data_IF_011972408581
#
_entry.id   IF_011972408581
#
_cell.length_a   1.000
_cell.length_b   1.000
_cell.length_c   1.000
_cell.angle_alpha   90.00
_cell.angle_beta   90.00
_cell.angle_gamma   90.00
#
_symmetry.space_group_name_H-M   'P 1'
#
loop_
_entity.id
_entity.type
_entity.pdbx_description
1 polymer ?
#
# COMPACT_ATOMS: atom_id res chain seq x y z
N UNK A 1 25.61 4.32 -1.79
CA UNK A 1 26.35 5.31 -1.53
C UNK A 1 26.61 5.83 0.29
N UNK A 2 28.00 5.97 0.60
CA UNK A 2 28.04 6.29 2.16
C UNK A 2 27.25 7.39 2.21
N UNK A 3 26.85 7.33 3.47
CA UNK A 3 25.90 8.48 4.40
C UNK A 3 26.79 9.92 3.83
N UNK A 4 26.11 10.70 3.53
CA UNK A 4 26.33 12.48 3.67
C UNK A 4 26.79 12.68 5.28
N UNK A 5 26.02 11.90 6.03
CA UNK A 5 26.45 12.52 7.33
C UNK A 5 27.41 11.77 8.31
N UNK A 6 27.98 12.63 8.88
CA UNK A 6 29.19 12.27 9.93
C UNK A 6 28.38 11.99 11.54
N UNK A 7 28.94 10.39 11.42
CA UNK A 7 29.06 10.19 12.64
C UNK A 7 29.59 10.62 13.85
N UNK A 8 29.63 11.33 14.82
CA UNK A 8 30.87 12.21 15.34
C UNK A 8 30.96 11.30 16.67
N UNK A 9 30.68 10.19 17.23
CA UNK A 9 31.09 9.93 18.40
C UNK A 9 31.62 8.77 17.64
N UNK A 10 31.65 7.58 16.94
CA UNK A 10 32.41 6.52 16.48
C UNK A 10 33.86 7.63 15.79
N UNK A 11 33.63 8.67 14.85
CA UNK A 11 34.28 9.78 14.83
C UNK A 11 35.65 10.13 15.53
N UNK A 12 35.15 10.62 16.79
CA UNK A 12 36.03 10.89 17.64
C UNK A 12 36.53 9.75 18.13
N UNK A 13 35.86 8.57 18.34
CA UNK A 13 36.62 7.35 19.34
C UNK A 13 37.37 6.69 18.23
N UNK A 14 37.87 7.03 16.56
CA UNK A 14 38.06 6.29 16.02
C UNK A 14 39.23 7.10 15.83
N UNK A 15 39.51 8.44 16.30
CA UNK A 15 40.20 9.87 16.13
C UNK A 15 41.21 9.29 17.34
N UNK A 16 40.82 8.58 18.78
CA UNK A 16 42.20 8.24 19.97
C UNK A 16 42.50 9.37 20.12
N UNK A 17 43.92 9.80 20.56
CA UNK A 17 44.40 10.74 21.42
C UNK A 17 45.25 11.47 20.12
N UNK A 18 44.83 10.94 18.87
CA UNK A 18 45.58 12.00 17.67
C UNK A 18 45.08 13.49 17.95
N UNK A 19 45.94 14.34 17.90
CA UNK A 19 45.50 15.69 18.10
C UNK A 19 44.89 16.61 16.97
N UNK A 20 44.70 16.30 15.55
CA UNK A 20 43.76 16.59 14.52
C UNK A 20 42.93 15.12 14.26
N UNK A 21 41.90 16.03 13.41
CA UNK A 21 41.10 15.10 12.43
C UNK A 21 41.65 14.38 10.98
N UNK A 22 41.92 13.47 11.05
CA UNK A 22 41.79 13.02 9.61
C UNK A 22 41.27 12.66 8.65
N UNK A 23 40.76 12.22 7.63
CA UNK A 23 40.03 11.31 6.51
C UNK A 23 39.38 10.23 6.87
N UNK A 24 40.68 9.33 7.80
CA UNK A 24 40.55 8.18 7.84
C UNK A 24 40.03 7.99 9.23
N UNK A 25 39.79 8.81 9.97
CA UNK A 25 38.90 8.55 11.22
C UNK A 25 37.33 9.19 10.66
N UNK A 26 36.89 9.20 9.80
CA UNK A 26 35.50 9.86 9.78
C UNK A 26 34.44 8.46 9.48
N UNK A 27 33.78 8.49 10.57
CA UNK A 27 32.42 7.52 10.20
C UNK A 27 31.60 8.26 9.70
N UNK A 28 30.66 7.32 9.01
CA UNK A 28 29.37 8.13 8.29
C UNK A 28 28.43 7.28 9.28
N UNK A 29 27.28 7.81 9.44
CA UNK A 29 25.89 7.42 10.04
C UNK A 29 25.33 6.51 8.46
N UNK A 30 25.61 5.19 8.51
CA UNK A 30 25.20 4.30 8.17
C UNK A 30 23.24 4.92 8.56
N UNK A 31 22.95 5.84 7.55
CA UNK A 31 21.48 5.32 7.53
C UNK A 31 20.97 4.20 7.35
N UNK A 32 20.72 3.33 8.17
CA UNK A 32 19.74 2.13 7.67
C UNK A 32 18.50 3.00 7.77
N UNK A 33 17.92 3.19 6.34
CA UNK A 33 16.70 3.64 5.85
C UNK A 33 16.17 2.48 6.57
N UNK A 34 15.17 2.88 7.28
CA UNK A 34 14.06 2.16 8.00
C UNK A 34 13.79 1.72 6.39
N UNK A 35 13.89 0.77 6.12
CA UNK A 35 12.58 0.55 4.89
C UNK A 35 11.55 0.44 5.11
N UNK A 36 10.95 1.45 4.44
CA UNK A 36 9.50 1.58 5.20
C UNK A 36 8.73 0.73 4.65
N UNK A 37 7.19 0.99 4.65
CA UNK A 37 6.32 0.39 4.13
C UNK A 37 5.84 1.10 3.20
N UNK A 38 5.81 0.14 2.26
CA UNK A 38 4.53 0.64 0.88
C UNK A 38 3.38 -0.16 0.85
N UNK A 39 2.17 0.92 1.05
CA UNK A 39 0.99 0.61 1.21
C UNK A 39 0.39 0.85 -0.10
N UNK A 40 0.59 -0.57 -0.64
CA UNK A 40 -0.85 -0.51 -2.22
C UNK A 40 -2.00 -0.75 -1.63
N UNK A 41 -3.08 0.56 -1.95
CA UNK A 41 -4.78 -0.10 -1.85
C UNK A 41 -4.88 -0.29 -3.26
N UNK A 42 -5.74 -1.14 -3.64
CA UNK A 42 -6.89 -1.74 -4.14
C UNK A 42 -7.96 -1.56 -4.20
N UNK A 43 -9.05 -0.35 -4.86
CA UNK A 43 -10.21 0.31 -4.27
C UNK A 43 -10.95 -0.52 -5.74
N UNK A 44 -11.79 -0.92 -5.15
CA UNK A 44 -13.28 -1.37 -5.99
C UNK A 44 -14.30 -0.24 -5.83
N UNK A 45 -14.58 0.20 -7.00
CA UNK A 45 -15.36 1.13 -7.64
C UNK A 45 -16.46 0.91 -8.19
N UNK A 46 -16.92 -0.60 -8.39
CA UNK A 46 -18.08 -0.99 -9.26
C UNK A 46 -19.26 -0.53 -8.58
N UNK A 47 -20.45 -0.89 -9.44
CA UNK A 47 -21.85 -0.39 -9.36
C UNK A 47 -22.34 -1.37 -7.77
N UNK A 48 -21.54 -2.05 -7.44
CA UNK A 48 -22.41 -2.99 -6.44
C UNK A 48 -21.47 -2.37 -5.30
N UNK A 49 -20.52 -1.54 -5.40
CA UNK A 49 -19.65 -0.93 -3.99
C UNK A 49 -20.43 0.25 -3.78
N UNK A 50 -21.12 1.18 -5.40
CA UNK A 50 -21.95 2.74 -4.92
C UNK A 50 -23.16 2.00 -4.17
N UNK A 51 -23.80 0.81 -4.18
CA UNK A 51 -25.14 0.72 -3.57
C UNK A 51 -24.82 0.59 -2.10
N UNK A 52 -25.66 0.99 -1.20
CA UNK A 52 -25.41 1.00 0.31
C UNK A 52 -24.34 1.27 1.06
N UNK A 53 -23.85 2.66 0.35
CA UNK A 53 -23.06 3.87 1.22
C UNK A 53 -21.74 2.74 1.57
N UNK A 54 -21.18 1.70 0.64
CA UNK A 54 -20.08 0.68 0.76
C UNK A 54 -18.70 1.61 0.33
N UNK A 55 -18.95 2.21 -1.04
CA UNK A 55 -17.91 3.46 -1.35
C UNK A 55 -17.62 4.12 -0.63
N UNK A 56 -18.25 5.17 0.16
CA UNK A 56 -18.23 5.79 0.90
C UNK A 56 -17.56 5.36 2.34
N UNK A 57 -18.22 4.32 3.46
CA UNK A 57 -17.25 3.86 4.10
C UNK A 57 -15.32 3.52 3.55
N UNK A 58 -15.81 2.73 2.34
CA UNK A 58 -14.26 2.49 1.65
C UNK A 58 -13.42 3.77 1.79
N UNK A 59 -13.96 4.76 1.43
CA UNK A 59 -13.37 6.15 1.39
C UNK A 59 -13.01 6.82 2.62
N UNK A 60 -13.83 6.56 3.35
CA UNK A 60 -13.57 7.05 4.79
C UNK A 60 -12.22 6.07 5.90
N UNK A 61 -12.07 4.57 5.44
CA UNK A 61 -11.79 4.13 5.72
C UNK A 61 -10.21 4.43 5.13
N UNK A 62 -9.79 4.25 3.33
CA UNK A 62 -8.96 4.86 3.31
C UNK A 62 -8.04 6.41 3.66
N UNK A 63 -8.85 7.16 3.78
CA UNK A 63 -8.56 8.83 4.32
C UNK A 63 -7.81 8.08 5.42
N UNK A 64 -8.26 7.55 6.38
CA UNK A 64 -7.68 6.80 8.05
C UNK A 64 -6.40 6.33 7.69
N UNK A 65 -6.13 5.07 6.60
CA UNK A 65 -5.13 4.65 6.22
C UNK A 65 -3.85 5.33 5.70
N UNK A 66 -4.15 6.54 5.06
CA UNK A 66 -3.24 7.20 4.07
C UNK A 66 -2.96 8.31 5.19
N UNK A 67 -3.74 8.28 6.07
CA UNK A 67 -2.90 9.73 7.30
C UNK A 67 -2.29 8.69 8.48
N UNK A 68 -2.82 7.42 8.43
CA UNK A 68 -1.79 6.30 9.21
C UNK A 68 -0.09 6.72 8.42
N UNK A 69 -0.42 6.29 7.49
CA UNK A 69 0.81 5.92 6.71
C UNK A 69 1.97 7.30 6.13
N UNK A 70 0.84 8.94 6.23
CA UNK A 70 1.57 9.97 6.92
C UNK A 70 2.20 10.35 7.64
N UNK A 71 1.84 9.64 9.05
CA UNK A 71 2.68 10.08 10.26
C UNK A 71 3.65 9.47 10.52
N UNK A 72 3.67 7.94 10.26
CA UNK A 72 4.63 6.81 9.94
C UNK A 72 5.78 7.16 8.65
N UNK A 73 5.48 8.20 8.01
CA UNK A 73 6.19 8.15 6.75
C UNK A 73 6.43 7.10 5.42
N UNK A 74 5.44 6.60 5.98
CA UNK A 74 5.52 5.35 5.11
C UNK A 74 4.64 5.72 3.24
N UNK A 75 5.06 5.18 1.88
CA UNK A 75 4.92 5.46 0.75
C UNK A 75 3.23 4.71 0.91
N UNK A 76 2.46 5.39 0.43
CA UNK A 76 1.20 4.53 -0.09
C UNK A 76 0.77 4.88 -1.88
N UNK A 77 0.38 3.75 -2.09
CA UNK A 77 -0.15 4.26 -3.79
C UNK A 77 -2.08 3.55 -3.52
N UNK A 78 -2.67 4.24 -4.73
CA UNK A 78 -4.15 3.96 -4.71
C UNK A 78 -4.12 3.16 -6.45
N UNK A 79 -4.75 2.74 -6.69
CA UNK A 79 -5.45 2.20 -7.57
C UNK A 79 -6.60 1.82 -7.93
N UNK A 80 -7.55 2.69 -7.80
CA UNK A 80 -9.15 2.03 -8.12
C UNK A 80 -9.31 1.67 -9.59
N UNK A 81 -10.21 0.43 -10.04
CA UNK A 81 -10.63 0.13 -10.66
C UNK A 81 -12.36 0.04 -10.66
N UNK A 82 -13.19 -0.24 -11.79
CA UNK A 82 -14.32 0.18 -11.95
C UNK A 82 -14.64 0.23 -13.32
N UNK A 83 -15.57 -0.39 -14.10
CA UNK A 83 -16.26 -0.01 -14.79
C UNK A 83 -15.72 -1.43 -16.17
N UNK A 84 -14.22 -0.54 -17.27
CA UNK A 84 -13.25 -1.37 -17.77
C UNK A 84 -11.97 -0.97 -17.38
N UNK A 85 -11.77 -0.53 -16.44
CA UNK A 85 -10.28 0.09 -16.83
C UNK A 85 -9.80 0.25 -15.05
N UNK A 86 -8.62 -0.26 -14.73
CA UNK A 86 -8.07 -0.07 -13.35
C UNK A 86 -6.85 1.20 -13.98
N UNK A 87 -6.68 2.58 -13.02
CA UNK A 87 -6.11 3.54 -12.67
C UNK A 87 -5.75 3.66 -11.56
N UNK A 88 -4.25 4.17 -11.63
CA UNK A 88 -3.28 4.47 -10.87
C UNK A 88 -3.94 6.23 -10.41
N UNK A 89 -3.69 5.98 -9.33
CA UNK A 89 -5.07 7.56 -8.63
C UNK A 89 -3.57 8.27 -7.87
N UNK A 90 -2.84 7.16 -7.49
CA UNK A 90 -2.00 8.23 -6.18
C UNK A 90 -0.67 7.18 -6.08
N UNK A 91 0.46 7.99 -6.29
CA UNK A 91 1.72 7.16 -5.61
C UNK A 91 2.43 6.29 -6.78
N UNK A 92 3.30 5.86 -6.25
CA UNK A 92 4.13 5.49 -5.12
C UNK A 92 4.89 6.63 -4.37
N UNK A 93 4.48 7.26 -3.45
CA UNK A 93 4.49 8.51 -2.01
C UNK A 93 3.87 8.72 -1.14
N UNK A 94 4.97 9.43 -0.47
CA UNK A 94 4.32 9.71 1.16
C UNK A 94 3.03 10.46 0.69
N UNK A 95 1.98 10.39 1.72
CA UNK A 95 0.55 11.42 0.79
C UNK A 95 0.28 12.67 2.16
N UNK A 96 1.54 13.45 1.35
CA UNK A 96 2.12 14.73 2.30
C UNK A 96 0.52 15.42 1.77
N UNK A 97 0.02 15.45 0.87
CA UNK A 97 -0.77 16.41 -0.21
C UNK A 97 -1.79 15.49 -0.38
N UNK A 98 -2.22 14.28 0.34
CA UNK A 98 -3.57 14.26 -0.44
C UNK A 98 -4.89 14.35 0.02
N UNK A 99 -5.57 14.54 -1.01
CA UNK A 99 -7.11 15.20 -0.89
C UNK A 99 -7.87 14.39 -1.65
N UNK A 100 -9.24 14.13 -1.39
CA UNK A 100 -10.57 13.52 -1.26
C UNK A 100 -10.83 13.37 -2.88
N UNK A 101 -10.19 14.49 -3.89
CA UNK A 101 -10.81 13.89 -4.98
C UNK A 101 -10.09 13.11 -6.25
N UNK A 102 -8.99 12.18 -5.17
CA UNK A 102 -8.42 11.20 -5.65
C UNK A 102 -9.46 9.97 -5.59
N UNK A 103 -10.12 10.05 -5.04
CA UNK A 103 -10.99 9.25 -4.87
C UNK A 103 -12.52 9.22 -5.87
N UNK A 104 -12.40 10.27 -6.47
CA UNK A 104 -13.65 9.58 -7.41
C UNK A 104 -13.57 8.30 -8.18
N UNK A 105 -14.83 8.22 -8.40
CA UNK A 105 -14.90 6.63 -8.92
C UNK A 105 -14.69 6.71 -10.25
N UNK A 106 -14.32 5.95 -10.46
CA UNK A 106 -14.04 5.59 -12.12
C UNK A 106 -15.55 5.16 -12.59
N UNK A 107 -15.60 5.61 -13.57
CA UNK A 107 -16.95 6.00 -14.59
C UNK A 107 -17.81 4.68 -13.90
N UNK A 108 -18.72 4.82 -13.70
CA UNK A 108 -19.84 3.35 -13.44
C UNK A 108 -20.40 2.87 -14.76
N UNK A 109 -21.12 1.07 -14.44
CA UNK A 109 -21.13 0.83 -15.21
C UNK A 109 -20.63 -0.51 -16.69
N UNK A 110 -20.86 -1.56 -16.11
CA UNK A 110 -20.23 -3.02 -16.60
C UNK A 110 -19.30 -3.62 -15.81
N UNK A 111 -19.14 -4.69 -16.37
CA UNK A 111 -18.32 -5.34 -15.48
C UNK A 111 -17.31 -4.97 -13.80
N UNK A 112 -16.90 -5.96 -13.39
CA UNK A 112 -15.67 -5.41 -12.18
C UNK A 112 -14.20 -5.77 -12.34
N UNK A 113 -13.87 -4.86 -13.38
CA UNK A 113 -11.94 -5.75 -13.77
C UNK A 113 -11.54 -5.59 -12.69
N UNK A 114 -11.18 -7.00 -11.77
CA UNK A 114 -10.45 -7.33 -10.61
C UNK A 114 -9.65 -7.86 -11.23
N UNK A 115 -9.41 -8.15 -12.08
CA UNK A 115 -8.18 -8.85 -12.80
C UNK A 115 -7.16 -7.82 -13.30
N UNK A 116 -7.56 -6.75 -14.03
CA UNK A 116 -6.56 -5.62 -14.17
C UNK A 116 -6.02 -4.90 -13.41
N UNK A 117 -7.18 -4.73 -11.93
CA UNK A 117 -6.73 -4.21 -10.83
C UNK A 117 -5.96 -4.70 -9.60
N UNK A 118 -5.88 -6.11 -9.94
CA UNK A 118 -4.47 -6.78 -9.12
C UNK A 118 -3.51 -6.50 -10.26
N UNK A 119 -3.21 -7.22 -11.38
CA UNK A 119 -1.90 -7.14 -12.44
C UNK A 119 -1.46 -5.34 -12.19
N UNK A 120 -1.97 -4.38 -12.53
CA UNK A 120 -1.66 -3.04 -12.17
C UNK A 120 -1.13 -3.02 -10.73
N UNK A 121 -1.40 -3.67 -9.84
CA UNK A 121 -1.27 -3.76 -8.07
C UNK A 121 0.45 -4.09 -8.18
N UNK A 122 0.04 -5.69 -8.95
CA UNK A 122 1.41 -6.41 -8.78
C UNK A 122 3.05 -5.76 -10.18
N UNK A 123 2.39 -5.18 -10.87
CA UNK A 123 3.82 -4.55 -11.72
C UNK A 123 4.01 -3.20 -10.67
N UNK A 124 3.29 -2.90 -10.27
CA UNK A 124 3.49 -1.61 -9.19
C UNK A 124 4.76 -2.25 -8.22
N UNK A 125 4.26 -2.98 -7.50
CA UNK A 125 4.79 -3.37 -6.62
C UNK A 125 5.91 -4.03 -7.03
N UNK A 126 6.41 -4.81 -8.46
CA UNK A 126 7.20 -5.44 -8.76
C UNK A 126 8.46 -4.01 -9.06
N UNK A 127 7.88 -3.48 -9.53
CA UNK A 127 8.71 -1.93 -9.61
C UNK A 127 8.89 -1.11 -7.74
N UNK A 128 8.20 -1.18 -7.27
CA UNK A 128 9.02 -0.94 -5.97
C UNK A 128 10.04 -1.93 -5.53
N UNK A 129 9.74 -2.95 -5.41
CA UNK A 129 10.81 -4.33 -5.01
C UNK A 129 12.46 -3.92 -6.01
N UNK A 130 12.03 -3.57 -7.10
CA UNK A 130 13.94 -3.65 -7.50
C UNK A 130 14.04 -1.99 -7.84
N UNK A 131 13.14 -1.32 -7.00
CA UNK A 131 13.75 0.44 -6.56
C UNK A 131 14.32 0.24 -5.43
N UNK A 132 13.89 -0.72 -3.97
CA UNK A 132 13.97 -0.57 -2.72
C UNK A 132 13.62 -2.16 -2.17
N UNK A 133 14.41 -2.85 -2.51
CA UNK A 133 14.65 -4.42 -1.71
C UNK A 133 13.84 -4.68 -0.64
N UNK A 134 14.17 -4.10 0.47
CA UNK A 134 14.34 -3.56 1.80
C UNK A 134 13.10 -2.96 1.97
N UNK A 135 12.43 -2.49 1.18
CA UNK A 135 11.49 -1.88 1.71
C UNK A 135 10.23 -2.93 2.03
N UNK A 136 8.95 -2.98 2.80
CA UNK A 136 8.21 -4.06 2.97
C UNK A 136 6.90 -3.44 1.52
N UNK A 137 6.21 -3.87 1.17
CA UNK A 137 4.80 -4.27 0.31
C UNK A 137 3.95 -4.61 0.95
N UNK A 138 3.15 -4.17 0.95
CA UNK A 138 1.25 -4.29 1.90
C UNK A 138 0.35 -3.82 0.21
N UNK A 139 0.00 -5.05 0.39
CA UNK A 139 -1.51 -5.00 -0.59
C UNK A 139 -2.78 -5.28 -0.04
N UNK A 140 -3.62 -4.16 -0.09
CA UNK A 140 -4.42 -3.81 0.83
C UNK A 140 -5.89 -4.23 -0.37
N UNK A 141 -6.82 -4.65 -0.68
CA UNK A 141 -7.92 -4.84 -1.51
C UNK A 141 -9.10 -4.34 -0.73
N UNK A 142 -9.72 -3.55 -1.23
CA UNK A 142 -11.28 -2.84 -0.68
C UNK A 142 -11.80 -3.63 -1.82
N UNK A 143 -12.61 -4.71 -1.38
CA UNK A 143 -13.92 -5.09 -2.11
C UNK A 143 -15.34 -5.36 -1.67
N UNK A 144 -16.48 -5.43 -2.27
CA UNK A 144 -17.14 -6.37 -2.14
C UNK A 144 -17.46 -7.97 -1.95
N UNK A 145 -16.02 -8.34 -2.91
CA UNK A 145 -15.93 -9.72 -3.60
C UNK A 145 -16.81 -9.66 -4.77
N UNK A 146 -17.49 -8.85 -5.42
CA UNK A 146 -18.36 -8.86 -6.71
C UNK A 146 -18.10 -9.27 -7.68
N UNK A 147 -16.43 -9.07 -8.05
CA UNK A 147 -15.97 -9.14 -8.76
C UNK A 147 -16.22 -10.44 -10.24
N UNK A 148 -15.83 -10.70 -11.17
CA UNK A 148 -15.68 -11.50 -12.16
C UNK A 148 -14.09 -11.90 -12.16
N UNK A 149 -14.12 -12.89 -12.73
CA UNK A 149 -12.16 -13.55 -12.55
C UNK A 149 -11.66 -13.68 -11.40
N UNK A 150 -10.35 -14.56 -11.85
CA UNK A 150 -9.57 -15.35 -10.56
C UNK A 150 -8.26 -14.96 -10.96
N UNK A 151 -7.58 -13.78 -10.87
CA UNK A 151 -6.27 -13.34 -10.11
C UNK A 151 -5.48 -13.71 -10.39
N UNK A 152 -3.71 -13.72 -10.72
CA UNK A 152 -2.91 -14.48 -9.99
C UNK A 152 -2.61 -13.47 -8.63
N UNK A 153 -2.04 -13.97 -7.68
CA UNK A 153 -0.89 -13.83 -5.99
C UNK A 153 -0.41 -12.60 -7.04
N UNK A 154 -0.23 -11.37 -6.64
CA UNK A 154 0.99 -10.52 -7.00
C UNK A 154 2.12 -10.99 -5.87
N UNK A 155 3.48 -11.61 -6.75
CA UNK A 155 4.34 -12.24 -6.13
C UNK A 155 5.29 -11.34 -5.33
N UNK A 156 5.21 -9.86 -5.44
CA UNK A 156 6.01 -9.00 -4.46
C UNK A 156 5.48 -8.46 -3.70
N UNK A 157 3.88 -9.07 -3.34
CA UNK A 157 3.78 -8.50 -1.77
C UNK A 157 4.35 -9.41 -0.85
N UNK A 158 4.10 -8.68 0.30
CA UNK A 158 5.02 -9.27 1.37
C UNK A 158 3.90 -9.67 2.51
N UNK A 159 2.87 -8.63 2.60
CA UNK A 159 1.50 -9.00 3.12
C UNK A 159 -0.03 -8.36 1.94
N UNK A 160 -0.85 -9.33 2.53
CA UNK A 160 -2.09 -9.61 1.73
C UNK A 160 -3.10 -9.35 2.71
N UNK A 161 -3.74 -8.13 2.62
CA UNK A 161 -5.09 -7.63 2.96
C UNK A 161 -6.30 -7.58 2.54
N UNK A 162 -7.51 -8.41 2.60
CA UNK A 162 -8.65 -8.07 2.34
C UNK A 162 -9.66 -7.60 2.80
N UNK A 163 -10.40 -5.77 3.00
CA UNK A 163 -11.22 -5.93 3.66
C UNK A 163 -12.41 -5.86 3.13
N UNK A 164 -12.84 -6.63 3.51
CA UNK A 164 -14.42 -7.09 3.17
C UNK A 164 -15.92 -6.22 3.16
N UNK A 165 -16.03 -6.10 1.98
CA UNK A 165 -17.29 -4.38 2.33
C UNK A 165 -18.64 -5.46 2.19
N UNK A 166 -18.75 -6.96 2.03
CA UNK A 166 -20.04 -7.59 1.60
C UNK A 166 -20.98 -7.71 2.89
N UNK A 167 -21.77 -7.13 2.57
CA UNK A 167 -22.93 -7.14 3.50
C UNK A 167 -24.16 -7.35 3.35
N UNK A 168 -24.65 -8.29 2.38
CA UNK A 168 -26.06 -8.65 1.80
C UNK A 168 -25.95 -9.96 2.65
N UNK A 169 -27.34 -10.42 2.16
CA UNK A 169 -27.92 -11.29 2.80
C UNK A 169 -27.27 -12.89 2.32
N UNK A 170 -27.03 -12.44 1.27
CA UNK A 170 -26.47 -14.02 0.69
C UNK A 170 -25.33 -13.10 0.22
N UNK A 171 -24.40 -13.83 1.24
CA UNK A 171 -22.72 -14.04 1.17
C UNK A 171 -21.62 -15.14 0.09
N UNK A 172 -21.29 -13.97 -0.69
CA UNK A 172 -20.26 -15.18 -1.34
C UNK A 172 -18.87 -15.21 -1.17
N UNK A 173 -18.83 -14.56 0.21
CA UNK A 173 -17.29 -14.65 0.63
C UNK A 173 -15.80 -15.15 0.07
N UNK A 174 -15.78 -14.56 -1.10
CA UNK A 174 -15.39 -14.16 -1.79
C UNK A 174 -13.33 -13.62 -1.78
N UNK A 175 -13.95 -12.32 -0.79
CA UNK A 175 -12.81 -11.77 -0.11
C UNK A 175 -12.01 -12.65 0.43
N UNK A 176 -12.59 -13.38 1.83
CA UNK A 176 -11.92 -14.53 2.21
C UNK A 176 -11.29 -15.71 1.29
N UNK A 177 -12.25 -16.09 0.50
CA UNK A 177 -11.48 -17.13 -0.53
C UNK A 177 -10.31 -16.69 -1.09
N UNK A 178 -9.91 -15.31 -1.70
CA UNK A 178 -8.96 -14.93 -2.04
C UNK A 178 -7.50 -14.88 -1.14
N UNK A 179 -8.02 -14.65 0.41
CA UNK A 179 -7.43 -13.96 1.19
C UNK A 179 -6.36 -15.19 1.44
N UNK A 180 -7.33 -16.66 1.87
CA UNK A 180 -6.82 -17.70 2.32
C UNK A 180 -5.79 -18.13 1.07
N UNK A 181 -6.39 -18.43 -0.63
CA UNK A 181 -5.88 -18.74 -1.37
C UNK A 181 -4.13 -17.71 -1.38
N UNK A 182 -3.81 -16.42 -1.37
CA UNK A 182 -3.12 -16.22 -1.33
C UNK A 182 -2.03 -15.68 -0.08
N UNK A 183 -2.81 -16.60 1.03
CA UNK A 183 -2.21 -16.35 2.24
C UNK A 183 -2.24 -15.28 3.27
N UNK A 184 -2.89 -14.51 2.61
CA UNK A 184 -3.52 -13.20 3.09
C UNK A 184 -4.55 -13.05 3.99
N UNK A 185 -5.00 -12.08 4.93
CA UNK A 185 -5.96 -12.02 6.13
C UNK A 185 -7.01 -10.94 5.29
N UNK A 186 -8.20 -11.51 5.91
CA UNK A 186 -9.56 -10.74 5.53
C UNK A 186 -10.15 -10.21 6.76
N UNK A 187 -10.51 -8.79 6.27
CA UNK A 187 -10.96 -8.43 7.75
C UNK A 187 -12.28 -7.45 7.19
N UNK A 188 -12.96 -7.31 8.00
CA UNK A 188 -14.46 -6.36 8.14
C UNK A 188 -13.68 -4.63 8.53
N UNK A 189 -13.96 -3.66 7.84
CA UNK A 189 -14.07 -2.56 8.03
C UNK A 189 -14.32 -2.23 9.36
N UNK A 190 -14.80 -2.84 10.36
CA UNK A 190 -15.11 -2.59 11.58
C UNK A 190 -14.14 -3.01 12.62
N UNK A 191 -13.56 -4.27 12.14
CA UNK A 191 -12.54 -4.76 12.65
C UNK A 191 -11.08 -3.67 12.35
N UNK A 192 -10.75 -2.72 11.37
CA UNK A 192 -10.20 -2.15 11.23
C UNK A 192 -9.79 -0.62 12.05
N UNK A 193 -11.39 -0.38 12.46
CA UNK A 193 -11.85 0.69 12.83
C UNK A 193 -11.75 0.79 14.62
N UNK A 194 -12.00 -0.39 15.47
CA UNK A 194 -11.62 -1.28 16.50
C UNK A 194 -10.63 -1.24 17.29
#
# INVERSE_FOLDING_TARGET
MPGTRIAWPPTLANKRTKQRLHADHLRFVRETKQSGVLHCFVLDCSGSMLAGQRLALAKGLLIALFERARAERNEAALICFGGVRADLRFGPAVPRWWNERWLHPIGGGGGTPFVPGIESAAQLLARAARRNPAQQRWLWVLSDGRSAGTPERPGDADRIVFVDFERDAVQLGRCGQFARAWGGVCVTPDELIA
#
